data_IF_521610579463
#
_entry.id   IF_521610579463
#
_cell.length_a   1.000
_cell.length_b   1.000
_cell.length_c   1.000
_cell.angle_alpha   90.00
_cell.angle_beta   90.00
_cell.angle_gamma   90.00
#
_symmetry.space_group_name_H-M   'P 1'
#
loop_
_entity.id
_entity.type
_entity.pdbx_description
1 polymer ?
#
# COMPACT_ATOMS: atom_id res chain seq x y z
N UNK A 1 -9.13 -24.04 19.81
CA UNK A 1 -10.49 -23.46 19.27
C UNK A 1 -10.48 -21.62 20.46
N UNK A 2 -10.26 -21.18 19.10
CA UNK A 2 -10.19 -19.59 19.71
C UNK A 2 -11.60 -19.13 19.04
N UNK A 3 -12.49 -18.77 20.39
CA UNK A 3 -13.53 -18.28 20.26
C UNK A 3 -13.03 -16.90 19.88
N UNK A 4 -13.91 -16.53 18.76
CA UNK A 4 -14.15 -15.36 17.81
C UNK A 4 -14.82 -14.36 18.59
N UNK A 5 -14.42 -13.54 18.86
CA UNK A 5 -15.38 -12.05 20.00
C UNK A 5 -15.50 -11.41 18.61
N UNK A 6 -16.77 -11.76 18.11
CA UNK A 6 -17.56 -10.64 17.34
C UNK A 6 -17.71 -9.70 17.96
N UNK A 7 -17.14 -8.18 17.65
CA UNK A 7 -17.72 -6.88 17.89
C UNK A 7 -18.92 -6.73 17.43
N UNK A 8 -20.32 -6.56 18.31
CA UNK A 8 -21.49 -5.92 17.66
C UNK A 8 -21.28 -4.91 16.65
N UNK A 9 -22.35 -5.21 15.38
CA UNK A 9 -22.51 -4.42 14.17
C UNK A 9 -22.74 -3.08 13.80
N UNK A 10 -22.84 -2.77 15.64
CA UNK A 10 -23.53 -1.03 15.77
C UNK A 10 -22.42 -0.23 15.64
N UNK A 11 -21.33 0.07 15.03
CA UNK A 11 -20.62 1.19 14.89
C UNK A 11 -19.72 1.30 13.59
N UNK A 12 -21.02 0.66 12.51
CA UNK A 12 -19.95 0.96 11.30
C UNK A 12 -20.65 2.49 11.08
N UNK A 13 -19.78 3.34 10.79
CA UNK A 13 -20.30 4.18 10.10
C UNK A 13 -21.15 4.11 8.65
N UNK A 14 -22.16 5.27 8.96
CA UNK A 14 -23.26 4.75 7.75
C UNK A 14 -22.50 5.64 6.30
N UNK A 15 -21.99 4.94 5.55
CA UNK A 15 -21.12 5.40 4.61
C UNK A 15 -22.82 6.30 4.21
N UNK A 16 -22.14 7.78 4.38
CA UNK A 16 -23.07 8.10 3.47
C UNK A 16 -23.14 8.53 1.75
N UNK A 17 -24.40 7.77 1.02
CA UNK A 17 -23.89 7.23 -0.17
C UNK A 17 -24.16 9.22 -1.14
N UNK A 18 -22.84 9.87 -0.90
CA UNK A 18 -22.98 11.21 -1.38
C UNK A 18 -22.85 11.22 -2.34
N UNK A 19 -23.54 11.81 -3.86
CA UNK A 19 -23.60 12.34 -4.76
C UNK A 19 -22.64 12.48 -5.28
N UNK A 20 -21.40 12.02 -6.22
CA UNK A 20 -20.14 12.50 -6.53
C UNK A 20 -20.83 14.57 -7.29
N UNK A 21 -19.83 15.24 -7.20
CA UNK A 21 -20.37 16.27 -7.18
C UNK A 21 -20.61 17.14 -8.81
N UNK A 22 -21.74 17.76 -9.50
CA UNK A 22 -22.03 17.95 -10.79
C UNK A 22 -20.38 18.17 -11.57
N UNK A 23 -19.67 19.06 -10.87
CA UNK A 23 -18.15 19.39 -12.34
C UNK A 23 -17.44 18.34 -11.69
N UNK A 24 -17.50 17.12 -11.35
CA UNK A 24 -17.05 16.03 -11.68
C UNK A 24 -15.54 15.48 -12.03
N UNK A 25 -16.65 15.73 -13.71
CA UNK A 25 -15.16 15.15 -14.67
C UNK A 25 -14.75 16.61 -14.98
N UNK A 26 -14.61 17.56 -14.42
CA UNK A 26 -13.60 18.67 -14.62
C UNK A 26 -12.70 18.51 -13.34
N UNK A 27 -12.54 17.61 -12.42
CA UNK A 27 -11.80 17.61 -10.90
C UNK A 27 -10.64 16.84 -11.73
N UNK A 28 -9.57 17.29 -11.24
CA UNK A 28 -8.48 16.85 -11.28
C UNK A 28 -8.37 15.35 -10.48
N UNK A 29 -7.41 14.20 -10.58
CA UNK A 29 -7.27 13.23 -9.97
C UNK A 29 -6.83 13.87 -8.34
N UNK A 30 -6.59 14.86 -7.79
CA UNK A 30 -6.15 14.91 -6.53
C UNK A 30 -7.01 15.26 -5.76
N UNK A 31 -8.20 16.13 -6.59
CA UNK A 31 -9.21 16.71 -5.96
C UNK A 31 -10.68 15.59 -5.74
N UNK A 32 -10.53 14.08 -7.01
CA UNK A 32 -11.15 13.68 -6.63
C UNK A 32 -10.82 12.45 -5.76
N UNK A 33 -9.69 12.33 -5.24
CA UNK A 33 -8.87 11.77 -4.17
C UNK A 33 -9.26 12.16 -2.72
N UNK A 34 -9.10 13.74 -2.77
CA UNK A 34 -9.33 14.69 -1.01
C UNK A 34 -11.04 14.24 -1.30
N UNK A 35 -11.92 14.13 -2.19
CA UNK A 35 -13.78 13.94 -2.08
C UNK A 35 -13.20 12.83 -1.38
N UNK A 36 -12.68 11.26 -1.79
CA UNK A 36 -12.48 10.42 -1.91
C UNK A 36 -12.41 9.89 -0.38
N UNK A 37 -11.33 10.93 0.12
CA UNK A 37 -11.09 10.45 1.59
C UNK A 37 -12.14 10.75 2.58
N UNK A 38 -12.87 11.41 2.44
CA UNK A 38 -14.48 12.24 2.82
C UNK A 38 -15.33 10.70 2.59
N UNK A 39 -15.71 11.08 1.17
CA UNK A 39 -16.49 9.67 1.15
C UNK A 39 -16.21 8.61 0.12
N UNK A 40 -15.71 7.28 1.05
CA UNK A 40 -15.77 5.88 0.97
C UNK A 40 -16.82 6.10 -0.44
N UNK A 41 -16.37 4.63 -0.87
CA UNK A 41 -17.27 3.98 -1.73
C UNK A 41 -18.35 2.88 -1.04
N UNK A 42 -19.19 3.20 -1.25
CA UNK A 42 -19.93 1.81 -0.34
C UNK A 42 -20.17 0.59 -0.92
N UNK A 43 -19.84 0.38 -1.89
CA UNK A 43 -19.83 -0.81 -2.44
C UNK A 43 -18.56 -1.55 -2.45
N UNK A 44 -17.54 -0.73 -1.97
CA UNK A 44 -16.03 -1.39 -1.80
C UNK A 44 -15.95 -1.84 -0.51
N UNK A 45 -15.54 -3.11 -0.08
CA UNK A 45 -15.35 -3.69 1.03
C UNK A 45 -13.46 -3.04 1.88
N UNK A 46 -13.74 -1.92 2.26
CA UNK A 46 -12.27 -1.60 2.32
C UNK A 46 -11.77 -2.41 3.66
N UNK A 47 -12.32 -3.09 4.50
CA UNK A 47 -11.80 -4.03 5.22
C UNK A 47 -10.95 -4.67 5.00
N UNK A 48 -11.50 -5.47 3.89
CA UNK A 48 -10.65 -6.50 3.30
C UNK A 48 -9.68 -6.19 2.28
N UNK A 49 -9.81 -4.93 1.49
CA UNK A 49 -8.99 -4.40 0.49
C UNK A 49 -8.13 -3.59 0.65
N UNK A 50 -8.03 -2.84 1.75
CA UNK A 50 -7.33 -2.08 2.33
C UNK A 50 -5.84 -2.70 3.61
N UNK A 51 -6.78 -3.97 4.27
CA UNK A 51 -5.89 -4.82 4.99
C UNK A 51 -4.94 -5.23 4.12
N UNK A 52 -3.49 -5.44 4.46
CA UNK A 52 -3.04 -5.87 4.06
C UNK A 52 -2.49 -7.68 3.75
N UNK A 53 -3.11 -7.91 4.85
CA UNK A 53 -3.22 -9.14 5.48
C UNK A 53 -4.43 -9.93 4.59
N UNK A 54 -5.84 -9.23 4.56
CA UNK A 54 -6.52 -9.80 4.40
C UNK A 54 -6.78 -9.24 2.81
N UNK A 55 -6.02 -8.16 2.19
CA UNK A 55 -6.33 -8.30 0.79
C UNK A 55 -5.39 -9.62 -0.13
N UNK A 56 -4.72 -10.27 0.13
CA UNK A 56 -3.78 -11.41 0.18
C UNK A 56 -4.77 -12.56 -0.04
N UNK A 57 -5.57 -12.77 0.56
CA UNK A 57 -7.03 -13.76 0.22
C UNK A 57 -7.36 -13.62 -1.05
N UNK A 58 -7.54 -11.83 -1.51
CA UNK A 58 -8.60 -11.00 -2.37
C UNK A 58 -7.76 -12.03 -3.62
N UNK A 59 -6.51 -11.41 -3.78
CA UNK A 59 -5.18 -11.89 -4.62
C UNK A 59 -4.95 -13.29 -4.76
N UNK A 60 -5.26 -14.07 -4.01
CA UNK A 60 -4.92 -15.49 -3.68
C UNK A 60 -5.08 -16.48 -4.98
N UNK A 61 -4.28 -16.99 -5.81
CA UNK A 61 -4.45 -17.86 -7.25
C UNK A 61 -4.18 -16.83 -7.98
N UNK A 62 -3.93 -15.54 -8.08
CA UNK A 62 -4.21 -14.64 -9.42
C UNK A 62 -2.34 -13.89 -9.88
N UNK A 63 -1.89 -13.66 -8.43
CA UNK A 63 -0.51 -13.33 -8.09
C UNK A 63 -0.06 -13.74 -6.90
N UNK A 64 1.47 -13.86 -7.04
CA UNK A 64 2.45 -14.14 -6.20
C UNK A 64 2.08 -13.07 -5.31
N UNK A 65 2.07 -13.44 -3.91
CA UNK A 65 2.40 -12.74 -2.33
C UNK A 65 3.27 -13.42 -1.62
N UNK A 66 4.22 -12.33 -0.63
CA UNK A 66 5.34 -13.06 0.18
C UNK A 66 4.53 -14.06 1.53
N UNK A 67 5.50 -15.20 1.51
CA UNK A 67 4.51 -15.82 2.62
C UNK A 67 4.52 -15.05 4.04
N UNK A 68 3.36 -15.21 4.59
CA UNK A 68 3.04 -15.31 5.71
C UNK A 68 3.13 -16.10 7.05
N UNK A 69 4.04 -15.72 8.15
CA UNK A 69 4.70 -16.60 8.46
C UNK A 69 3.55 -16.34 10.37
N UNK A 70 3.39 -15.09 10.43
CA UNK A 70 2.30 -14.86 11.32
C UNK A 70 1.47 -13.42 11.27
N UNK A 71 0.19 -13.74 11.85
CA UNK A 71 -0.49 -12.24 12.11
C UNK A 71 -1.36 -12.19 13.64
N UNK A 72 -1.18 -11.24 14.07
CA UNK A 72 -1.82 -10.79 15.37
C UNK A 72 -2.65 -9.83 15.61
N UNK A 73 -3.73 -9.78 16.06
CA UNK A 73 -4.17 -8.54 16.48
C UNK A 73 -3.87 -7.79 17.50
N UNK A 74 -3.63 -8.45 18.69
CA UNK A 74 -3.15 -7.65 19.71
C UNK A 74 -1.13 -8.03 19.97
N UNK A 75 -0.57 -6.97 20.55
CA UNK A 75 0.40 -6.75 20.37
C UNK A 75 1.01 -7.57 21.35
N UNK A 76 0.85 -8.06 22.18
CA UNK A 76 1.46 -9.11 23.41
C UNK A 76 1.74 -10.44 22.95
N UNK A 77 0.04 -10.56 21.95
CA UNK A 77 0.82 -12.23 21.04
C UNK A 77 1.72 -12.52 20.43
N UNK A 78 2.47 -11.39 20.55
CA UNK A 78 3.71 -11.00 19.46
C UNK A 78 4.71 -12.21 20.51
N UNK A 79 5.04 -12.30 21.52
CA UNK A 79 5.96 -12.89 22.54
C UNK A 79 6.07 -14.41 22.27
N UNK A 80 4.59 -15.04 22.22
CA UNK A 80 4.71 -16.75 21.82
C UNK A 80 4.75 -16.61 20.59
N UNK A 81 4.94 -16.16 19.50
CA UNK A 81 5.52 -15.97 18.18
C UNK A 81 6.89 -17.25 18.45
N UNK A 82 6.86 -18.05 17.08
CA UNK A 82 8.22 -18.64 16.48
C UNK A 82 8.29 -17.72 14.87
N UNK A 83 9.60 -17.06 14.98
CA UNK A 83 9.55 -16.41 13.70
C UNK A 83 11.31 -17.26 13.18
N UNK A 84 11.53 -17.15 12.02
CA UNK A 84 12.66 -17.04 11.43
C UNK A 84 13.22 -15.81 11.47
N UNK A 85 14.75 -15.89 11.30
CA UNK A 85 16.01 -15.13 11.78
C UNK A 85 15.95 -13.79 10.58
N UNK A 86 15.26 -13.97 9.22
CA UNK A 86 14.90 -12.87 8.28
C UNK A 86 13.39 -12.75 7.63
N UNK A 87 13.20 -11.87 8.00
CA UNK A 87 11.35 -11.25 7.54
C UNK A 87 11.02 -10.04 7.64
N UNK A 88 9.89 -9.14 7.46
CA UNK A 88 8.89 -8.10 7.32
C UNK A 88 8.01 -8.16 8.69
N UNK A 89 8.44 -6.96 9.59
CA UNK A 89 7.35 -7.10 10.46
C UNK A 89 6.21 -5.42 9.75
N UNK A 90 4.61 -5.66 9.57
CA UNK A 90 4.49 -4.75 8.88
C UNK A 90 2.90 -4.53 9.50
N UNK A 91 2.96 -3.73 10.15
CA UNK A 91 1.11 -3.19 10.25
C UNK A 91 0.16 -3.33 9.56
N UNK A 92 -1.11 -3.81 9.50
CA UNK A 92 -1.75 -4.68 8.28
C UNK A 92 -2.51 -3.12 7.87
N UNK A 93 -2.98 -2.45 8.77
CA UNK A 93 -3.87 -1.20 8.49
C UNK A 93 -3.03 -0.08 8.19
N UNK A 94 -1.99 -0.13 8.42
CA UNK A 94 -1.04 1.60 8.50
C UNK A 94 -0.03 1.71 7.61
N UNK A 95 0.08 2.94 7.40
CA UNK A 95 1.02 3.46 6.18
C UNK A 95 2.42 3.58 6.85
N UNK A 96 3.63 3.22 6.30
CA UNK A 96 4.77 3.52 6.84
C UNK A 96 5.33 2.29 8.29
N UNK A 97 4.64 1.81 7.95
CA UNK A 97 4.76 0.88 9.58
C UNK A 97 5.37 -0.41 9.21
N UNK A 98 6.65 -0.18 8.55
CA UNK A 98 7.14 -1.55 8.13
C UNK A 98 8.75 -1.45 8.91
N UNK A 99 8.68 -3.02 9.51
CA UNK A 99 10.14 -3.11 10.01
C UNK A 99 11.01 -4.44 9.41
N UNK A 100 12.07 -4.19 8.92
CA UNK A 100 12.81 -5.33 8.11
C UNK A 100 14.16 -5.96 9.86
N UNK A 101 13.70 -7.21 9.89
CA UNK A 101 14.80 -8.30 10.52
C UNK A 101 14.93 -8.95 9.36
N UNK A 102 16.70 -8.79 9.46
CA UNK A 102 17.37 -9.66 8.83
C UNK A 102 18.45 -10.32 9.71
N UNK A 103 18.68 -11.52 9.63
CA UNK A 103 19.73 -12.39 10.47
C UNK A 103 19.52 -12.44 11.65
N UNK A 104 18.41 -11.97 12.19
CA UNK A 104 17.78 -11.81 13.69
C UNK A 104 18.15 -10.35 14.31
N UNK A 105 18.85 -9.58 13.10
CA UNK A 105 18.76 -8.13 13.68
C UNK A 105 18.19 -7.18 12.72
N UNK A 106 17.71 -6.20 14.20
CA UNK A 106 16.75 -5.04 13.37
C UNK A 106 17.64 -4.00 12.44
N UNK A 107 16.91 -4.11 11.05
CA UNK A 107 17.88 -3.32 9.99
C UNK A 107 17.21 -2.01 9.94
N UNK A 108 15.66 -1.92 10.37
CA UNK A 108 15.27 -0.15 10.79
C UNK A 108 13.84 -0.43 10.42
N UNK A 109 13.11 0.57 10.08
CA UNK A 109 12.00 1.09 10.01
C UNK A 109 11.99 2.22 9.31
N UNK A 110 10.51 2.08 8.10
CA UNK A 110 10.19 3.50 7.29
C UNK A 110 10.09 4.72 7.91
N UNK A 111 10.17 5.06 9.23
CA UNK A 111 10.09 6.00 10.09
C UNK A 111 11.26 6.24 10.98
N UNK A 112 12.25 5.20 11.41
CA UNK A 112 13.66 5.64 12.13
C UNK A 112 14.61 4.37 11.74
N UNK A 113 15.88 4.99 11.74
CA UNK A 113 16.93 3.88 11.68
C UNK A 113 17.37 4.30 13.17
N UNK A 114 16.28 4.56 14.06
CA UNK A 114 16.96 4.40 15.44
C UNK A 114 17.87 3.06 16.30
N UNK A 115 16.75 2.20 15.38
CA UNK A 115 17.17 0.69 16.67
C UNK A 115 17.78 -0.44 14.90
N UNK A 116 18.32 0.59 14.52
CA UNK A 116 19.27 -0.77 13.34
C UNK A 116 20.42 -1.02 14.09
N UNK A 117 20.50 -2.16 13.87
CA UNK A 117 21.66 -2.90 14.44
C UNK A 117 21.45 -3.84 15.85
N UNK A 118 19.94 -3.51 16.73
CA UNK A 118 19.43 -4.26 17.60
C UNK A 118 19.14 -5.39 17.45
N UNK A 119 19.34 -6.41 18.58
CA UNK A 119 18.67 -8.06 18.07
C UNK A 119 17.29 -7.64 18.10
N UNK A 120 16.46 -8.66 17.23
CA UNK A 120 14.72 -8.53 17.14
C UNK A 120 14.55 -9.18 18.20
N UNK A 121 14.53 -8.93 19.44
CA UNK A 121 14.08 -9.95 20.31
C UNK A 121 12.14 -9.91 20.53
N UNK A 122 11.30 -10.56 20.83
CA UNK A 122 10.30 -10.50 20.84
C UNK A 122 9.33 -9.37 21.18
N UNK A 123 9.83 -8.96 22.69
CA UNK A 123 9.17 -7.97 23.42
C UNK A 123 9.81 -6.78 22.65
N UNK A 124 10.84 -6.62 21.70
CA UNK A 124 11.10 -5.22 21.21
C UNK A 124 9.82 -5.23 20.35
N UNK A 125 10.15 -6.44 19.30
CA UNK A 125 8.74 -6.01 18.19
C UNK A 125 7.30 -6.05 18.72
N UNK A 126 6.85 -6.84 19.99
CA UNK A 126 5.95 -5.90 20.43
C UNK A 126 5.17 -5.00 21.21
N UNK A 127 6.46 -4.04 21.89
CA UNK A 127 6.70 -2.77 21.70
C UNK A 127 6.63 -1.66 20.38
N UNK A 128 7.24 -2.16 19.96
CA UNK A 128 6.85 -1.51 17.93
C UNK A 128 5.68 -1.72 17.81
N UNK A 129 4.97 -2.37 18.01
CA UNK A 129 3.53 -2.65 17.75
C UNK A 129 2.40 -1.84 18.30
N UNK A 130 2.67 -1.66 19.72
CA UNK A 130 2.41 -0.77 20.72
C UNK A 130 2.73 0.82 20.55
N UNK A 131 3.54 0.70 19.64
CA UNK A 131 3.85 2.52 19.33
C UNK A 131 2.80 2.66 18.05
N UNK A 132 3.15 1.35 17.27
CA UNK A 132 2.24 1.89 16.05
C UNK A 132 0.39 1.85 16.31
N UNK A 133 0.14 1.13 16.86
CA UNK A 133 -1.52 1.09 17.65
C UNK A 133 -1.46 2.58 17.97
N UNK A 134 -0.72 2.78 19.26
CA UNK A 134 -0.80 4.77 19.70
C UNK A 134 -0.22 5.43 18.56
N UNK A 135 -0.09 4.99 17.60
CA UNK A 135 -0.08 6.50 16.38
C UNK A 135 -0.48 7.64 16.11
N UNK A 136 -0.32 8.75 17.13
CA UNK A 136 -0.65 10.43 16.77
C UNK A 136 -1.13 10.65 15.31
N UNK A 137 -0.26 9.92 14.56
CA UNK A 137 0.11 10.22 13.21
C UNK A 137 -1.02 9.46 12.53
N UNK A 138 -1.15 7.89 12.64
CA UNK A 138 -1.98 7.06 12.12
C UNK A 138 -3.82 7.54 12.86
N UNK A 139 -3.73 7.79 14.04
CA UNK A 139 -4.99 8.82 14.29
C UNK A 139 -5.41 9.77 13.68
N UNK A 140 -4.59 10.68 13.24
CA UNK A 140 -4.86 11.66 12.11
C UNK A 140 -5.03 11.29 11.33
N UNK A 141 -4.70 10.19 10.27
CA UNK A 141 -4.68 9.27 9.08
C UNK A 141 -6.30 9.22 9.10
N UNK A 142 -6.14 8.44 10.07
CA UNK A 142 -7.75 7.66 9.85
C UNK A 142 -8.84 9.38 10.00
N UNK A 143 -8.83 9.78 10.53
CA UNK A 143 -9.69 11.08 10.47
C UNK A 143 -9.96 11.73 9.13
N UNK A 144 -8.80 11.76 8.49
CA UNK A 144 -8.18 12.61 7.12
C UNK A 144 -9.24 11.35 6.13
N UNK A 145 -9.18 10.46 6.00
CA UNK A 145 -9.53 9.59 5.11
C UNK A 145 -10.47 7.91 5.87
N UNK A 146 -11.34 8.06 5.69
CA UNK A 146 -12.47 7.64 6.42
C UNK A 146 -12.77 5.96 6.33
N UNK A 147 -12.51 5.64 4.91
CA UNK A 147 -11.80 4.00 4.51
C UNK A 147 -11.06 3.71 5.76
N UNK A 148 -9.93 4.17 6.45
CA UNK A 148 -8.82 3.38 6.94
C UNK A 148 -9.79 3.11 8.71
N UNK A 149 -11.20 3.72 8.83
CA UNK A 149 -11.88 3.40 10.38
C UNK A 149 -12.37 2.12 10.09
N UNK A 150 -12.58 1.64 8.39
CA UNK A 150 -13.18 -0.17 8.58
C UNK A 150 -11.95 -0.87 8.80
N UNK A 151 -10.87 -0.56 8.95
CA UNK A 151 -9.46 -1.69 9.02
C UNK A 151 -9.26 -1.21 10.57
N UNK A 152 -9.10 -2.89 10.94
CA UNK A 152 -8.81 -3.02 12.47
C UNK A 152 -7.32 -3.23 13.01
N UNK A 153 -6.71 -2.85 14.07
CA UNK A 153 -5.53 -3.33 14.26
C UNK A 153 -4.83 -4.41 14.33
N UNK A 154 -3.32 -4.53 13.28
CA UNK A 154 -3.16 -5.79 13.25
C UNK A 154 -1.61 -5.47 12.50
N UNK A 155 -0.85 -6.60 13.08
CA UNK A 155 0.67 -6.90 12.49
C UNK A 155 0.63 -8.19 12.19
N UNK A 156 1.36 -8.42 11.11
CA UNK A 156 1.86 -9.35 10.04
C UNK A 156 3.01 -9.49 9.99
N UNK A 157 3.54 -10.77 10.07
CA UNK A 157 5.12 -11.71 9.86
C UNK A 157 5.19 -12.05 8.36
N UNK A 158 5.52 -11.46 7.48
CA UNK A 158 5.75 -11.99 6.06
C UNK A 158 7.65 -12.13 5.40
N UNK A 159 7.77 -13.28 4.92
CA UNK A 159 9.29 -13.59 4.03
C UNK A 159 9.41 -11.37 3.51
N UNK A 160 10.57 -11.87 3.33
CA UNK A 160 11.66 -10.54 2.92
C UNK A 160 11.45 -10.91 1.68
N UNK A 161 10.89 -10.24 0.56
CA UNK A 161 11.73 -10.62 -0.58
C UNK A 161 12.66 -9.87 -1.47
N UNK A 162 13.50 -9.89 -1.50
CA UNK A 162 14.96 -9.97 -2.06
C UNK A 162 15.48 -10.56 -3.18
N UNK A 163 16.56 -9.83 -3.87
CA UNK A 163 16.32 -8.50 -4.35
C UNK A 163 15.21 -8.07 -4.83
N UNK A 164 14.91 -6.91 -4.18
CA UNK A 164 13.70 -5.58 -4.62
C UNK A 164 14.40 -4.93 -6.09
N UNK A 165 14.07 -5.65 -7.49
CA UNK A 165 14.79 -4.87 -8.17
C UNK A 165 13.76 -2.98 -8.03
N UNK A 166 12.86 -3.34 -8.42
CA UNK A 166 11.98 -2.07 -7.86
C UNK A 166 10.25 -2.20 -7.18
N UNK A 167 9.78 -1.34 -6.99
CA UNK A 167 8.32 -0.92 -6.66
C UNK A 167 7.45 -0.37 -8.00
N UNK A 168 6.45 -1.73 -8.21
CA UNK A 168 5.68 -1.06 -9.50
C UNK A 168 4.26 -0.59 -9.21
N UNK A 169 3.79 0.47 -8.65
CA UNK A 169 2.58 0.99 -8.72
C UNK A 169 1.30 1.53 -9.71
N UNK A 170 0.47 0.41 -10.23
CA UNK A 170 -0.22 0.79 -11.16
C UNK A 170 -1.75 1.06 -11.09
N UNK A 171 -1.90 2.37 -11.52
CA UNK A 171 -2.99 3.12 -11.12
C UNK A 171 -4.13 2.74 -12.25
N UNK A 172 -5.46 2.10 -11.82
CA UNK A 172 -5.96 1.78 -12.33
C UNK A 172 -7.70 2.67 -12.43
N UNK A 173 -8.53 2.29 -13.60
CA UNK A 173 -10.02 3.41 -13.31
C UNK A 173 -10.86 1.97 -14.36
N UNK A 174 -11.72 1.55 -13.37
CA UNK A 174 -12.55 0.19 -13.35
C UNK A 174 -11.34 -0.84 -14.32
N UNK A 175 -10.63 -1.25 -13.19
CA UNK A 175 -9.33 -1.95 -14.19
C UNK A 175 -8.64 -1.72 -15.06
N UNK A 176 -9.15 -0.49 -15.66
CA UNK A 176 -7.99 -0.34 -16.82
C UNK A 176 -6.82 -0.13 -16.39
N UNK A 177 -5.93 -0.39 -16.77
CA UNK A 177 -4.21 0.30 -16.74
C UNK A 177 -4.36 1.98 -17.57
N UNK A 178 -3.73 3.22 -16.44
CA UNK A 178 -4.14 4.18 -17.14
C UNK A 178 -2.12 4.60 -16.85
N UNK A 179 -1.70 4.51 -15.85
CA UNK A 179 -0.63 5.07 -15.62
C UNK A 179 0.69 4.03 -14.35
N UNK A 180 1.83 4.22 -14.73
CA UNK A 180 2.62 3.40 -13.92
C UNK A 180 3.41 4.28 -13.26
N UNK A 181 3.57 4.21 -12.02
CA UNK A 181 4.76 4.61 -11.14
C UNK A 181 5.59 3.55 -10.84
N UNK A 182 6.94 3.72 -11.27
CA UNK A 182 7.94 2.94 -10.77
C UNK A 182 9.06 3.42 -9.57
N UNK A 183 8.62 3.09 -8.95
CA UNK A 183 10.10 3.56 -7.31
C UNK A 183 10.96 2.44 -6.95
N UNK A 184 12.21 2.83 -7.69
CA UNK A 184 13.43 2.55 -6.86
C UNK A 184 13.50 2.33 -5.72
N UNK A 185 14.03 1.18 -4.98
CA UNK A 185 14.66 1.59 -3.58
C UNK A 185 15.94 2.08 -3.16
N UNK A 186 16.36 2.24 -2.64
CA UNK A 186 18.03 2.05 -1.82
C UNK A 186 17.32 1.27 -0.64
N UNK A 187 17.99 0.97 -0.03
CA UNK A 187 18.42 0.29 1.53
C UNK A 187 17.30 0.88 2.79
N UNK A 188 15.98 0.26 2.94
CA UNK A 188 15.81 0.01 3.84
C UNK A 188 14.16 1.33 3.48
N UNK A 189 13.86 0.82 2.76
CA UNK A 189 12.59 0.82 2.17
C UNK A 189 12.08 2.48 1.12
N UNK A 190 13.36 3.03 1.26
CA UNK A 190 13.71 4.47 0.93
C UNK A 190 13.34 4.47 -0.21
N UNK A 191 12.59 5.69 -1.13
CA UNK A 191 12.59 5.56 -2.87
C UNK A 191 13.38 6.51 -2.77
N UNK A 192 14.75 6.14 -4.35
CA UNK A 192 15.39 6.77 -4.48
C UNK A 192 15.54 7.77 -5.62
N UNK A 193 14.55 7.21 -6.60
CA UNK A 193 13.97 7.78 -7.89
C UNK A 193 12.81 6.87 -8.21
N UNK A 194 12.20 7.59 -9.26
CA UNK A 194 10.94 7.09 -9.93
C UNK A 194 10.93 7.15 -11.48
N UNK A 195 10.42 6.29 -12.45
CA UNK A 195 9.90 6.59 -13.25
C UNK A 195 8.60 6.62 -13.52
N UNK A 196 7.86 7.09 -14.64
CA UNK A 196 6.45 7.25 -14.82
C UNK A 196 6.33 6.68 -15.85
N UNK A 197 5.12 5.82 -16.24
CA UNK A 197 5.01 5.35 -17.63
C UNK A 197 3.52 5.04 -17.71
N UNK A 198 3.26 5.95 -18.98
CA UNK A 198 1.67 5.78 -19.49
C UNK A 198 1.23 4.62 -19.89
N UNK A 199 -0.37 4.59 -20.52
CA UNK A 199 -0.67 2.98 -20.85
C UNK A 199 -0.39 2.42 -22.17
N UNK A 200 0.63 3.10 -22.88
CA UNK A 200 1.41 2.38 -23.64
C UNK A 200 2.34 2.21 -23.53
N UNK A 201 3.07 2.07 -21.96
CA UNK A 201 4.20 1.39 -21.34
C UNK A 201 5.44 2.29 -21.94
N UNK A 202 5.13 3.64 -22.39
CA UNK A 202 6.12 4.89 -22.72
C UNK A 202 6.56 5.48 -21.54
N UNK A 203 8.23 5.56 -21.57
CA UNK A 203 8.89 6.27 -20.17
C UNK A 203 8.23 7.56 -20.70
N UNK A 204 7.25 8.39 -20.07
CA UNK A 204 7.31 9.80 -19.60
C UNK A 204 7.54 10.78 -18.60
N UNK A 205 8.82 10.00 -17.69
CA UNK A 205 8.86 10.57 -16.60
C UNK A 205 9.65 10.00 -15.64
N UNK A 206 11.23 10.86 -15.42
CA UNK A 206 12.18 10.11 -15.11
C UNK A 206 12.39 11.18 -13.82
N UNK A 207 12.42 10.61 -12.53
CA UNK A 207 12.51 11.78 -11.05
C UNK A 207 13.31 11.57 -10.35
N UNK A 208 14.03 12.12 -9.52
CA UNK A 208 15.24 12.10 -8.25
C UNK A 208 13.82 12.15 -6.77
N UNK A 209 13.51 11.31 -6.06
CA UNK A 209 13.06 11.27 -4.72
C UNK A 209 13.31 13.03 -4.39
N UNK A 210 14.57 13.05 -4.79
CA UNK A 210 14.99 14.78 -3.53
C UNK A 210 15.84 15.03 -4.47
N UNK A 211 15.91 16.56 -4.17
CA UNK A 211 17.62 17.28 -4.92
C UNK A 211 18.29 16.88 -4.39
N UNK A 212 19.41 16.51 -5.03
CA UNK A 212 20.76 16.16 -4.68
C UNK A 212 20.93 13.98 -4.53
N UNK A 213 19.69 13.38 -5.11
CA UNK A 213 19.79 12.27 -5.28
C UNK A 213 19.89 11.87 -6.90
N UNK A 214 21.00 10.93 -7.07
CA UNK A 214 20.91 10.30 -8.16
C UNK A 214 19.32 10.49 -8.68
N UNK A 215 19.68 10.43 -10.28
CA UNK A 215 18.66 10.34 -11.16
C UNK A 215 18.26 8.88 -11.08
N UNK A 216 16.97 8.48 -11.44
CA UNK A 216 16.90 6.78 -11.64
C UNK A 216 17.60 6.31 -12.63
N UNK A 217 17.93 4.83 -12.52
CA UNK A 217 18.62 4.06 -13.62
C UNK A 217 18.44 4.71 -15.02
N UNK A 218 19.04 4.72 -16.19
CA UNK A 218 18.86 4.97 -17.59
C UNK A 218 18.07 3.75 -18.04
N UNK A 219 17.78 2.68 -16.99
CA UNK A 219 17.22 1.31 -17.88
C UNK A 219 15.85 1.50 -17.73
N UNK A 220 15.36 1.13 -19.08
CA UNK A 220 13.62 0.86 -19.52
C UNK A 220 13.25 -0.26 -18.92
N UNK A 221 12.04 -0.08 -18.07
CA UNK A 221 11.62 -0.73 -17.63
C UNK A 221 10.58 -1.86 -18.21
N UNK A 222 10.74 -3.10 -18.78
CA UNK A 222 10.03 -4.07 -19.46
C UNK A 222 8.74 -3.88 -18.81
N UNK A 223 7.82 -3.80 -20.07
CA UNK A 223 6.57 -4.15 -19.66
C UNK A 223 5.65 -5.32 -19.14
N UNK A 224 5.03 -5.21 -17.81
CA UNK A 224 4.49 -6.32 -17.42
C UNK A 224 3.78 -7.38 -18.16
N UNK A 225 3.98 -8.29 -18.18
CA UNK A 225 3.09 -9.21 -18.81
C UNK A 225 1.50 -9.20 -19.25
N UNK A 226 1.12 -9.45 -20.27
CA UNK A 226 -0.57 -9.15 -20.48
C UNK A 226 -1.31 -9.95 -19.50
N UNK A 227 -0.83 -11.38 -19.01
CA UNK A 227 -1.63 -11.61 -18.09
C UNK A 227 -1.82 -10.82 -17.25
N UNK A 228 -1.09 -10.27 -16.59
CA UNK A 228 -1.16 -9.72 -15.24
C UNK A 228 -2.22 -8.40 -15.35
N UNK A 229 -2.07 -7.50 -16.11
CA UNK A 229 -3.47 -6.58 -16.97
C UNK A 229 -4.87 -7.07 -16.86
N UNK A 230 -4.92 -8.33 -17.51
CA UNK A 230 -5.90 -8.98 -17.98
C UNK A 230 -6.44 -9.90 -16.28
N UNK A 231 -5.64 -9.73 -15.60
CA UNK A 231 -6.52 -10.44 -13.96
C UNK A 231 -6.46 -9.18 -13.03
N UNK A 232 -6.15 -7.99 -12.94
CA UNK A 232 -6.54 -6.53 -12.85
C UNK A 232 -7.09 -6.42 -13.10
N UNK A 233 -7.67 -6.45 -14.39
CA UNK A 233 -9.09 -5.33 -15.40
C UNK A 233 -10.20 -6.45 -14.50
N UNK A 234 -9.76 -7.97 -14.74
CA UNK A 234 -10.85 -8.89 -14.25
C UNK A 234 -11.43 -8.35 -12.26
N UNK A 235 -10.54 -8.24 -12.50
CA UNK A 235 -10.50 -7.90 -10.60
C UNK A 235 -11.44 -6.60 -9.99
N UNK A 236 -10.36 -5.64 -10.67
CA UNK A 236 -11.04 -4.29 -10.27
C UNK A 236 -11.72 -3.63 -11.26
N UNK A 237 -12.44 -4.44 -12.14
CA UNK A 237 -13.50 -3.24 -13.00
C UNK A 237 -14.59 -3.17 -12.37
N UNK A 238 -14.88 -3.16 -11.35
CA UNK A 238 -15.95 -2.87 -10.43
C UNK A 238 -15.87 -1.47 -9.58
N UNK A 239 -14.39 -1.61 -9.49
CA UNK A 239 -13.58 0.02 -8.47
C UNK A 239 -13.67 0.77 -9.70
N UNK A 240 -14.02 2.02 -9.29
CA UNK A 240 -13.94 3.28 -9.99
C UNK A 240 -12.38 3.74 -10.07
N UNK A 241 -11.24 3.62 -9.44
CA UNK A 241 -10.39 3.45 -8.54
C UNK A 241 -9.63 2.85 -7.86
N UNK A 242 -8.19 2.61 -8.30
CA UNK A 242 -7.48 2.11 -6.77
C UNK A 242 -5.95 2.14 -7.64
N UNK A 243 -4.98 2.28 -6.58
CA UNK A 243 -3.66 2.01 -7.23
C UNK A 243 -3.13 0.31 -6.34
N UNK A 244 -2.92 -0.53 -7.24
CA UNK A 244 -1.95 -1.78 -6.94
C UNK A 244 -0.87 -1.35 -6.98
N UNK A 245 -0.40 -2.08 -6.13
CA UNK A 245 1.18 -2.25 -5.49
C UNK A 245 1.98 -3.52 -5.61
N UNK A 246 2.97 -3.71 -6.93
CA UNK A 246 4.13 -4.70 -6.48
C UNK A 246 5.75 -4.45 -5.96
N UNK A 247 5.57 -5.56 -5.77
CA UNK A 247 6.81 -5.58 -5.77
C UNK A 247 7.35 -6.65 -6.61
N UNK A 248 8.58 -5.83 -7.02
CA UNK A 248 9.16 -6.65 -8.63
C UNK A 248 10.47 -6.92 -8.15
N UNK A 249 10.96 -8.65 -8.40
CA UNK A 249 12.18 -9.40 -8.08
C UNK A 249 12.24 -10.26 -9.04
N UNK A 250 13.63 -10.46 -9.44
CA UNK A 250 14.27 -11.16 -10.65
C UNK A 250 12.75 -11.59 -11.72
N UNK A 251 12.74 -10.65 -12.51
CA UNK A 251 10.83 -10.37 -13.08
C UNK A 251 9.86 -11.23 -12.28
N UNK A 252 9.49 -11.52 -11.27
CA UNK A 252 7.97 -11.93 -10.69
C UNK A 252 7.61 -10.48 -9.82
N UNK A 253 6.54 -10.67 -9.80
CA UNK A 253 5.25 -9.55 -9.24
C UNK A 253 4.98 -10.11 -8.15
N UNK A 254 5.48 -9.54 -7.08
CA UNK A 254 4.94 -10.17 -5.64
C UNK A 254 3.39 -8.88 -5.51
N UNK A 255 2.57 -9.50 -5.14
CA UNK A 255 1.42 -8.28 -4.97
C UNK A 255 2.06 -7.99 -3.58
N UNK A 256 1.64 -6.39 -3.40
CA UNK A 256 2.13 -5.88 -1.76
C UNK A 256 0.67 -5.12 -1.24
N UNK A 257 0.03 -4.33 -1.63
CA UNK A 257 -1.05 -3.57 -1.47
C UNK A 257 -2.01 -2.98 -2.52
N UNK A 258 -3.13 -2.85 -2.04
CA UNK A 258 -4.27 -1.69 -2.80
C UNK A 258 -4.36 -0.31 -2.21
N UNK A 259 -4.35 0.98 -3.17
CA UNK A 259 -4.32 2.32 -1.98
C UNK A 259 -5.76 2.87 -3.09
N UNK A 260 -6.55 3.15 -1.94
CA UNK A 260 -7.60 3.93 -2.66
C UNK A 260 -7.51 5.60 -2.99
N UNK A 261 -6.31 6.17 -2.18
CA UNK A 261 -6.37 7.36 -1.60
C UNK A 261 -4.81 7.89 -1.95
N UNK A 262 -4.16 7.47 -3.16
CA UNK A 262 -2.88 7.90 -3.56
C UNK A 262 -2.30 9.40 -2.43
N UNK A 263 -1.76 9.55 -1.91
CA UNK A 263 -1.36 10.65 -1.43
C UNK A 263 -1.67 11.29 -0.39
N UNK A 264 -3.19 10.75 -0.11
CA UNK A 264 -4.24 11.17 0.89
C UNK A 264 -4.92 12.62 0.43
N UNK A 265 -5.22 13.26 0.93
CA UNK A 265 -5.49 14.68 1.00
C UNK A 265 -4.42 15.62 0.29
N UNK A 266 -3.40 15.44 0.40
CA UNK A 266 -2.10 16.20 0.17
C UNK A 266 -2.00 17.10 -1.07
N UNK A 267 -2.34 16.43 -1.97
CA UNK A 267 -2.67 17.21 -3.47
C UNK A 267 -1.55 16.23 -4.06
N UNK A 268 -1.38 16.36 -5.62
CA UNK A 268 -0.80 15.35 -6.51
C UNK A 268 0.16 14.34 -6.25
N UNK A 269 1.34 15.49 -5.40
CA UNK A 269 3.33 14.79 -5.32
C UNK A 269 3.21 15.07 -6.86
N UNK A 270 4.11 13.83 -7.07
CA UNK A 270 5.19 13.34 -7.68
C UNK A 270 4.34 13.47 -9.38
N UNK A 271 2.35 12.58 -8.90
CA UNK A 271 2.08 12.95 -10.64
C UNK A 271 1.38 14.20 -10.62
N UNK A 272 1.99 15.37 -10.49
CA UNK A 272 1.24 16.72 -10.39
C UNK A 272 1.32 17.22 -12.08
N UNK A 273 2.47 16.60 -13.26
CA UNK A 273 2.15 16.75 -14.23
C UNK A 273 0.92 16.12 -15.11
N UNK A 274 0.36 15.09 -14.44
CA UNK A 274 -0.52 13.46 -14.72
C UNK A 274 -1.95 14.11 -14.13
N UNK A 275 -1.89 14.94 -12.96
CA UNK A 275 -3.11 15.14 -11.92
C UNK A 275 -4.19 15.47 -13.04
N UNK A 276 -4.54 15.73 -14.16
CA UNK A 276 -5.39 16.72 -14.86
C UNK A 276 -5.73 15.24 -15.79
N UNK A 277 -5.21 14.29 -16.37
CA UNK A 277 -5.30 13.41 -17.42
C UNK A 277 -5.84 12.20 -16.42
N UNK A 278 -5.22 11.94 -15.51
CA UNK A 278 -6.10 10.61 -14.13
C UNK A 278 -6.80 11.10 -14.07
N UNK A 279 -7.56 12.70 -13.91
CA UNK A 279 -8.63 13.10 -13.16
C UNK A 279 -9.75 12.87 -14.40
N UNK A 280 -9.38 12.84 -15.61
CA UNK A 280 -10.26 12.30 -16.64
C UNK A 280 -10.60 10.92 -16.44
N UNK A 281 -9.27 9.99 -16.13
CA UNK A 281 -9.65 8.81 -16.18
C UNK A 281 -10.62 8.23 -15.01
N UNK A 282 -11.12 8.70 -14.36
CA UNK A 282 -11.80 8.61 -13.18
C UNK A 282 -13.18 8.95 -13.40
N UNK A 283 -14.18 7.80 -13.80
CA UNK A 283 -15.73 8.05 -13.81
C UNK A 283 -16.38 8.37 -13.09
N UNK A 284 -17.63 9.20 -13.45
CA UNK A 284 -19.04 9.50 -12.58
C UNK A 284 -19.45 8.57 -11.83
#
# INVERSE_FOLDING_TARGET
>A
MVRRHLRPATDRPRTLNSPKPDNWEKRTFSQKVKWRCKHPDPKVDYASWVDKYEAKSIVAGLFSVPRTYAVVRYPEEIVALTLPDTFVMKATHGWNMSLLVENGIVRGSNRSRRDAGRPSDLDYLSGVAIEWMNSKSEARRRKAQLHYRQVDFGVMFEAYVQPVDYELQLFLFEGRFKLALVAFRSFMFQNTAHQIYDEEWTLREALASKSGMSPPPSIEIPRPPARLFKALERLCRRIDHVRVDFLVSDGRYYFSEFTFTHNGPYGPGLLARFDAQLGRCWPR
#
